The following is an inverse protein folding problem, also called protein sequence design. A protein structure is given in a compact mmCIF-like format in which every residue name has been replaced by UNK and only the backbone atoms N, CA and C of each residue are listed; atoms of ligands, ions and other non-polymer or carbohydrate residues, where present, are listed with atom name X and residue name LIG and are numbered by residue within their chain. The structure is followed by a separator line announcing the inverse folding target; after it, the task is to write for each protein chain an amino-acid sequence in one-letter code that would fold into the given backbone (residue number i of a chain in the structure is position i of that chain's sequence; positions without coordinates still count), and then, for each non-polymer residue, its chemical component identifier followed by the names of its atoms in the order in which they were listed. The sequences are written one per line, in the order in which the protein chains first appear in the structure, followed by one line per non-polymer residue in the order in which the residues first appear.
data_IF_228157468478
#
_entry.id   IF_228157468478
#
_cell.length_a   1.000
_cell.length_b   1.000
_cell.length_c   1.000
_cell.angle_alpha   90.00
_cell.angle_beta   90.00
_cell.angle_gamma   90.00
#
_symmetry.space_group_name_H-M   'P 1'
#
loop_
_entity.id
_entity.type
_entity.pdbx_description
1 polymer ?
#
# COMPACT_ATOMS: atom_id res chain seq x y z
N UNK A 1 -22.30 -17.07 14.74
CA UNK A 1 -20.51 -16.70 14.43
C UNK A 1 -20.47 -16.38 12.80
N UNK A 2 -21.50 -17.06 11.94
CA UNK A 2 -21.48 -16.75 10.27
C UNK A 2 -21.00 -15.03 10.21
N UNK A 3 -22.09 -14.43 10.58
CA UNK A 3 -22.23 -13.07 10.67
C UNK A 3 -21.05 -12.15 10.96
N UNK A 4 -20.58 -12.82 12.19
CA UNK A 4 -18.86 -12.09 12.47
C UNK A 4 -18.36 -12.35 11.71
N UNK A 5 -17.70 -13.37 10.63
CA UNK A 5 -16.70 -13.44 9.50
C UNK A 5 -17.08 -12.75 8.98
N UNK A 6 -18.07 -12.98 7.45
CA UNK A 6 -18.37 -11.83 6.44
C UNK A 6 -18.01 -10.21 7.12
N UNK A 7 -18.94 -9.97 8.28
CA UNK A 7 -17.58 -8.23 8.45
C UNK A 7 -16.67 -8.21 8.45
N UNK A 8 -15.70 -9.20 9.24
CA UNK A 8 -14.23 -9.22 9.23
C UNK A 8 -13.19 -9.36 7.81
N UNK A 9 -14.21 -10.35 6.69
CA UNK A 9 -13.56 -9.99 5.48
C UNK A 9 -13.86 -9.25 4.91
N UNK A 10 -15.15 -8.35 4.65
CA UNK A 10 -15.59 -7.03 4.69
C UNK A 10 -14.52 -5.91 4.85
N UNK A 11 -14.28 -6.05 6.10
CA UNK A 11 -12.91 -5.05 6.60
C UNK A 11 -11.74 -4.88 6.24
N UNK A 12 -11.31 -6.51 5.15
CA UNK A 12 -10.33 -6.99 4.93
C UNK A 12 -9.82 -6.40 3.80
N UNK A 13 -10.92 -6.75 3.02
CA UNK A 13 -11.23 -6.13 1.72
C UNK A 13 -10.78 -4.96 1.45
N UNK A 14 -12.00 -4.03 2.19
CA UNK A 14 -11.59 -2.49 2.52
C UNK A 14 -10.24 -1.82 2.92
N UNK A 15 -9.42 -2.55 3.80
CA UNK A 15 -7.79 -2.34 4.18
C UNK A 15 -7.26 -2.30 2.75
N UNK A 16 -7.34 -3.63 1.92
CA UNK A 16 -6.54 -4.07 0.87
C UNK A 16 -6.93 -3.38 -0.18
N UNK A 17 -7.99 -2.63 -0.53
CA UNK A 17 -8.43 -1.42 -1.96
C UNK A 17 -7.36 -0.48 -1.40
N UNK A 18 -8.00 -0.18 -0.01
CA UNK A 18 -7.03 1.52 0.62
C UNK A 18 -5.76 1.16 0.28
N UNK A 19 -4.96 -0.12 0.58
CA UNK A 19 -3.35 0.03 0.18
C UNK A 19 -2.90 -0.18 -1.08
N UNK A 20 -4.12 -0.39 -1.93
CA UNK A 20 -3.80 -0.07 -3.57
C UNK A 20 -4.08 0.75 -3.89
N UNK A 21 -5.05 1.79 -3.54
CA UNK A 21 -5.31 3.12 -3.67
C UNK A 21 -3.43 4.32 -3.05
N UNK A 22 -3.40 3.52 -1.69
CA UNK A 22 -1.83 4.25 -1.05
C UNK A 22 -1.10 4.22 -2.13
N UNK A 23 -0.37 2.54 -2.56
CA UNK A 23 0.13 2.14 -3.72
C UNK A 23 0.46 3.22 -5.14
N UNK A 24 -0.69 3.17 -5.55
CA UNK A 24 -0.98 4.06 -6.95
C UNK A 24 -0.22 5.68 -6.38
N UNK A 25 -1.19 6.11 -5.26
CA UNK A 25 -0.37 7.31 -4.81
C UNK A 25 0.69 7.53 -4.69
N UNK A 26 1.38 6.62 -4.35
CA UNK A 26 2.55 6.59 -4.03
C UNK A 26 3.49 7.04 -5.17
N UNK A 27 2.97 6.19 -6.01
CA UNK A 27 4.16 6.17 -7.14
C UNK A 27 3.71 7.38 -8.39
N UNK A 28 2.26 8.12 -8.23
CA UNK A 28 2.08 9.76 -8.96
C UNK A 28 3.04 10.64 -7.73
N UNK A 29 3.25 10.53 -6.36
CA UNK A 29 4.70 11.05 -6.13
C UNK A 29 5.55 10.71 -6.21
N UNK A 30 6.24 9.86 -6.49
CA UNK A 30 7.56 9.46 -7.31
C UNK A 30 7.80 10.18 -8.54
N UNK A 31 6.96 10.23 -9.13
CA UNK A 31 6.36 10.48 -10.71
C UNK A 31 6.74 12.17 -10.57
N UNK A 32 6.49 12.27 -9.50
CA UNK A 32 6.05 14.16 -9.36
C UNK A 32 7.80 14.33 -9.02
N UNK A 33 8.36 14.17 -8.59
CA UNK A 33 9.66 13.92 -7.93
C UNK A 33 10.79 14.63 -8.86
N UNK A 34 11.39 15.65 -8.60
CA UNK A 34 12.03 16.22 -9.31
C UNK A 34 13.60 14.89 -9.69
N UNK A 35 14.06 15.07 -10.80
CA UNK A 35 14.85 13.88 -11.48
C UNK A 35 16.35 13.90 -11.02
N UNK A 36 16.12 14.64 -10.03
CA UNK A 36 17.92 14.62 -9.23
C UNK A 36 18.55 13.83 -8.07
N UNK A 37 19.53 13.56 -8.82
CA UNK A 37 19.89 12.08 -7.97
C UNK A 37 19.17 12.18 -6.62
N UNK A 38 18.97 12.98 -5.44
CA UNK A 38 17.86 12.92 -4.31
C UNK A 38 16.94 12.38 -4.49
N UNK A 39 16.16 13.08 -5.51
CA UNK A 39 14.33 12.78 -5.80
C UNK A 39 14.63 11.62 -6.11
N UNK A 40 15.55 10.74 -7.09
CA UNK A 40 15.40 9.58 -7.37
C UNK A 40 15.27 8.47 -5.81
N UNK A 41 16.62 8.94 -5.33
CA UNK A 41 16.97 8.28 -3.68
C UNK A 41 15.94 7.69 -3.03
N UNK A 42 15.05 9.65 -2.87
CA UNK A 42 13.68 9.40 -1.91
C UNK A 42 12.53 8.90 -2.71
N UNK A 43 12.48 9.05 -3.73
CA UNK A 43 11.33 8.23 -4.71
C UNK A 43 11.54 6.61 -4.36
N UNK A 44 13.04 6.21 -4.39
CA UNK A 44 13.27 4.53 -4.12
C UNK A 44 13.03 4.11 -2.93
N UNK A 45 13.01 5.03 -2.07
CA UNK A 45 12.80 4.85 -0.25
C UNK A 45 10.98 4.53 -0.25
N UNK A 46 10.69 5.64 -0.77
CA UNK A 46 8.99 5.97 -0.69
C UNK A 46 8.60 4.57 -1.16
N UNK A 47 8.44 4.01 -2.46
CA UNK A 47 7.94 2.83 -2.69
C UNK A 47 8.52 1.44 -2.01
N UNK A 48 9.69 1.16 -1.94
CA UNK A 48 10.15 0.20 -0.96
C UNK A 48 9.21 0.34 0.35
N UNK A 49 9.07 1.06 1.43
CA UNK A 49 8.37 1.42 2.83
C UNK A 49 6.67 1.38 2.50
N UNK A 50 6.26 1.77 1.50
CA UNK A 50 5.36 2.01 1.08
C UNK A 50 4.72 0.47 0.57
N UNK A 51 5.35 0.05 -0.47
CA UNK A 51 5.00 -1.95 -0.90
C UNK A 51 5.02 -2.83 0.20
N UNK A 52 5.88 -2.27 1.15
CA UNK A 52 6.19 -3.29 2.34
C UNK A 52 4.76 -3.65 2.75
N UNK A 53 4.38 -2.50 3.45
CA UNK A 53 3.11 -2.54 4.02
C UNK A 53 1.93 -3.42 3.41
N UNK A 54 1.34 -3.09 1.88
CA UNK A 54 0.69 -4.14 1.44
C UNK A 54 0.86 -5.52 1.32
N UNK A 55 2.08 -6.28 1.32
CA UNK A 55 2.45 -7.21 1.33
C UNK A 55 2.33 -7.88 2.70
N UNK A 56 2.82 -7.28 3.84
CA UNK A 56 2.29 -7.65 5.49
C UNK A 56 0.84 -8.05 5.92
N UNK A 57 0.00 -7.05 5.05
CA UNK A 57 -0.79 -7.08 5.31
C UNK A 57 -1.72 -8.15 4.79
N UNK A 58 -1.47 -8.58 3.37
CA UNK A 58 -1.80 -9.93 2.60
C UNK A 58 -0.99 -11.18 3.07
N UNK A 59 0.12 -11.27 3.88
CA UNK A 59 0.67 -12.36 4.16
C UNK A 59 0.07 -12.59 5.79
N UNK A 60 -0.88 -11.56 6.64
CA UNK A 60 -1.83 -11.91 7.49
C UNK A 60 -3.15 -12.13 7.51
N UNK A 61 -3.60 -11.78 6.32
CA UNK A 61 -5.04 -12.55 5.85
C UNK A 61 -5.46 -13.53 5.59
N UNK A 62 -3.97 -14.21 5.09
CA UNK A 62 -4.21 -15.99 4.46
C UNK A 62 -3.91 -16.48 5.75
#
# INVERSE_FOLDING_TARGET
MKIANCKMEEKASQISDRLLDYGATLIKICIKLNKTAIGRHVGAQLLRAGTSVGVYFEGRRN
#
